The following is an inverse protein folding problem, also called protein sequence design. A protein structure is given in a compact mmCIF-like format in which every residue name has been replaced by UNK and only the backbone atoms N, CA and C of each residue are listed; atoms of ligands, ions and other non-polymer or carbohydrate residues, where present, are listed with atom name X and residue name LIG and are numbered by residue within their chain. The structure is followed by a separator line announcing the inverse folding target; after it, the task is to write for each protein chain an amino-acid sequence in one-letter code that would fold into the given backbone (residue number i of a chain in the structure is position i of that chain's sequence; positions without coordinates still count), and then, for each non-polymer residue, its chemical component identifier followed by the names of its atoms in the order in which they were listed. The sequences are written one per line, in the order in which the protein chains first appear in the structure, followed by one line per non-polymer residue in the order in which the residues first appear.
data_IF_776617231601
#
_entry.id   IF_776617231601
#
_cell.length_a   1.000
_cell.length_b   1.000
_cell.length_c   1.000
_cell.angle_alpha   90.00
_cell.angle_beta   90.00
_cell.angle_gamma   90.00
#
_symmetry.space_group_name_H-M   'P 1'
#
loop_
_entity.id
_entity.type
_entity.pdbx_description
1 polymer ?
#
# COMPACT_ATOMS: atom_id res chain seq x y z
N UNK A 1 -55.27 -54.34 10.45
CA UNK A 1 -54.25 -54.92 10.41
C UNK A 1 -53.53 -54.28 9.07
N UNK A 2 -52.26 -54.21 9.64
CA UNK A 2 -50.95 -53.80 8.73
C UNK A 2 -51.41 -52.62 7.21
N UNK A 3 -50.83 -51.65 6.70
CA UNK A 3 -49.93 -51.30 6.64
C UNK A 3 -48.90 -50.19 6.48
N UNK A 4 -48.20 -50.48 7.27
CA UNK A 4 -47.82 -48.64 7.99
C UNK A 4 -45.92 -48.64 6.80
N UNK A 5 -46.05 -47.24 5.90
CA UNK A 5 -44.77 -46.96 6.39
C UNK A 5 -43.69 -47.60 4.70
N UNK A 6 -43.82 -46.68 3.84
CA UNK A 6 -42.94 -47.04 2.97
C UNK A 6 -42.75 -45.41 2.18
N UNK A 7 -43.01 -44.33 2.53
CA UNK A 7 -42.71 -42.65 2.31
C UNK A 7 -41.76 -42.00 2.42
N UNK A 8 -40.96 -42.74 3.86
CA UNK A 8 -39.52 -41.64 4.21
C UNK A 8 -38.10 -42.32 3.38
N UNK A 9 -38.64 -43.57 2.88
CA UNK A 9 -37.24 -44.28 2.63
C UNK A 9 -36.72 -43.67 1.28
N UNK A 10 -37.28 -43.18 0.18
CA UNK A 10 -37.31 -42.14 -1.20
C UNK A 10 -37.24 -40.79 -1.01
N UNK A 11 -37.56 -40.29 0.04
CA UNK A 11 -37.06 -38.83 0.40
C UNK A 11 -35.88 -38.87 0.87
N UNK A 12 -35.41 -39.66 1.66
CA UNK A 12 -34.29 -39.68 2.37
C UNK A 12 -32.94 -39.76 1.26
N UNK A 13 -33.42 -40.85 0.36
CA UNK A 13 -32.64 -41.07 -1.12
C UNK A 13 -31.95 -39.87 -2.08
N UNK A 14 -33.04 -39.27 -1.84
CA UNK A 14 -32.62 -38.42 -3.06
C UNK A 14 -32.42 -36.69 -2.19
N UNK A 15 -32.51 -36.47 -0.87
CA UNK A 15 -31.85 -35.85 -0.14
C UNK A 15 -30.19 -35.82 -0.43
N UNK A 16 -29.95 -37.55 0.23
CA UNK A 16 -28.80 -37.69 0.34
C UNK A 16 -27.95 -37.45 -1.26
N UNK A 17 -28.59 -37.95 -2.70
CA UNK A 17 -27.90 -37.66 -4.02
C UNK A 17 -28.18 -35.93 -4.36
N UNK A 18 -28.53 -35.79 -3.50
CA UNK A 18 -28.74 -33.75 -3.65
C UNK A 18 -27.71 -33.61 -2.80
N UNK A 19 -27.32 -33.66 -1.57
CA UNK A 19 -26.13 -33.58 -0.93
C UNK A 19 -25.23 -34.05 -1.30
N UNK A 20 -24.65 -35.00 -2.06
CA UNK A 20 -23.69 -35.79 -2.87
C UNK A 20 -23.18 -35.00 -3.84
N UNK A 21 -24.28 -34.86 -4.87
CA UNK A 21 -24.02 -34.12 -5.84
C UNK A 21 -23.60 -32.36 -5.61
N UNK A 22 -24.24 -31.59 -4.47
CA UNK A 22 -23.82 -30.47 -4.04
C UNK A 22 -22.18 -30.27 -3.30
N UNK A 23 -22.12 -31.79 -2.72
CA UNK A 23 -20.46 -31.77 -2.37
C UNK A 23 -19.73 -32.30 -3.46
N UNK A 24 -19.91 -32.65 -4.28
CA UNK A 24 -18.99 -32.99 -5.52
C UNK A 24 -18.98 -31.60 -6.29
N UNK A 25 -19.67 -30.85 -6.77
CA UNK A 25 -19.99 -29.30 -7.44
C UNK A 25 -18.68 -28.43 -6.57
N UNK A 26 -18.99 -28.69 -5.00
CA UNK A 26 -17.81 -27.69 -4.46
C UNK A 26 -16.46 -27.58 -4.35
N UNK A 27 -16.28 -29.11 -4.76
CA UNK A 27 -14.21 -29.61 -5.11
C UNK A 27 -13.86 -28.82 -6.24
N UNK A 28 -14.38 -28.36 -7.05
CA UNK A 28 -13.78 -27.80 -8.15
C UNK A 28 -12.93 -26.31 -8.08
N UNK A 29 -13.08 -25.89 -6.61
CA UNK A 29 -12.62 -24.50 -6.08
C UNK A 29 -10.98 -24.90 -5.69
N UNK A 30 -10.13 -25.12 -6.43
CA UNK A 30 -8.79 -24.97 -6.10
C UNK A 30 -8.14 -23.95 -5.06
N UNK A 31 -7.75 -24.10 -3.59
CA UNK A 31 -7.16 -22.72 -2.89
C UNK A 31 -6.32 -22.49 -3.95
N UNK A 32 -5.97 -20.93 -4.02
CA UNK A 32 -5.54 -19.98 -4.41
C UNK A 32 -4.00 -20.30 -3.39
N UNK A 33 -2.81 -20.84 -3.52
CA UNK A 33 -1.85 -20.46 -2.79
C UNK A 33 -1.20 -19.23 -2.31
N UNK A 34 -1.50 -17.96 -1.32
CA UNK A 34 -0.78 -17.23 -0.78
C UNK A 34 0.40 -17.57 -0.94
N UNK A 35 1.36 -16.60 -1.51
CA UNK A 35 2.71 -17.08 -1.34
C UNK A 35 3.58 -16.21 0.13
N UNK A 36 2.17 -15.67 0.33
CA UNK A 36 3.09 -14.82 1.66
C UNK A 36 2.17 -15.16 2.79
N UNK A 37 3.87 -15.48 4.01
CA UNK A 37 2.94 -15.67 5.67
C UNK A 37 2.22 -13.92 6.01
N UNK A 38 1.71 -14.65 7.17
CA UNK A 38 0.82 -13.59 7.72
C UNK A 38 1.53 -12.81 8.12
N UNK A 39 2.73 -12.74 8.24
CA UNK A 39 3.91 -11.96 8.89
C UNK A 39 4.62 -10.98 8.04
N UNK A 40 4.44 -11.69 6.94
CA UNK A 40 5.15 -10.84 5.72
C UNK A 40 3.80 -10.53 5.19
N UNK A 41 3.17 -10.28 4.85
CA UNK A 41 1.55 -9.32 4.68
C UNK A 41 1.65 -8.50 5.34
N UNK A 42 2.43 -7.88 6.33
CA UNK A 42 2.49 -6.90 7.26
C UNK A 42 3.61 -6.16 6.81
N UNK A 43 4.54 -6.27 6.15
CA UNK A 43 5.36 -5.29 5.39
C UNK A 43 5.18 -4.28 4.38
N UNK A 44 5.44 -3.26 5.03
CA UNK A 44 5.30 -1.68 4.66
C UNK A 44 4.43 -2.10 2.80
N UNK A 45 5.25 -2.69 2.13
CA UNK A 45 5.37 -2.77 0.29
C UNK A 45 4.31 -3.41 0.22
N UNK A 46 3.84 -4.70 1.00
CA UNK A 46 2.73 -5.69 0.88
C UNK A 46 1.19 -4.87 1.19
N UNK A 47 0.67 -3.64 2.14
CA UNK A 47 0.12 -3.18 2.50
C UNK A 47 -0.66 -2.24 1.38
N UNK A 48 -1.95 -2.62 1.59
CA UNK A 48 -2.81 -1.69 0.47
C UNK A 48 -2.49 -0.09 0.58
N UNK A 49 -2.12 0.24 -0.12
CA UNK A 49 -1.79 1.91 -0.36
C UNK A 49 -3.44 2.69 -0.27
N UNK A 50 -3.65 3.35 1.15
CA UNK A 50 -4.52 4.05 1.58
C UNK A 50 -4.10 6.13 0.92
N UNK A 51 -5.56 6.43 0.01
CA UNK A 51 -5.39 7.75 -0.14
C UNK A 51 -5.93 8.27 1.23
N UNK A 52 -4.73 9.37 1.38
CA UNK A 52 -5.14 10.60 2.29
C UNK A 52 -5.74 11.65 1.83
N UNK A 53 -6.32 12.45 2.30
CA UNK A 53 -6.84 14.24 1.44
C UNK A 53 -5.40 15.56 2.28
N UNK A 54 -5.42 15.84 1.57
CA UNK A 54 -4.16 16.80 1.52
C UNK A 54 -4.59 17.75 2.51
N UNK A 55 -3.42 17.83 4.20
CA UNK A 55 -3.81 18.90 4.76
C UNK A 55 -3.83 20.21 4.21
N UNK A 56 -4.72 21.15 4.89
CA UNK A 56 -4.83 22.60 4.73
C UNK A 56 -3.14 23.32 5.30
N UNK A 57 -2.79 23.88 5.06
CA UNK A 57 -1.65 24.79 5.09
C UNK A 57 -1.67 26.40 5.14
N UNK A 58 -1.21 26.95 5.96
CA UNK A 58 -1.20 28.01 6.01
C UNK A 58 -0.23 28.84 4.47
N UNK A 59 1.12 28.35 4.81
CA UNK A 59 1.77 28.69 3.83
C UNK A 59 2.09 28.14 2.78
N UNK A 60 1.12 28.36 1.79
CA UNK A 60 0.88 26.85 0.47
C UNK A 60 1.49 27.69 -0.55
N UNK A 61 2.38 28.69 -1.01
CA UNK A 61 3.19 28.85 -1.73
C UNK A 61 4.42 28.59 -1.51
N UNK A 62 4.56 27.83 -0.55
CA UNK A 62 6.31 27.30 -0.61
C UNK A 62 5.87 25.50 -0.94
N UNK A 63 5.21 25.18 -0.90
CA UNK A 63 4.50 24.10 -1.16
C UNK A 63 4.43 23.97 -2.68
N UNK A 64 5.70 23.03 -3.58
CA UNK A 64 5.64 22.92 -4.88
C UNK A 64 4.96 21.72 -5.59
N UNK A 65 5.08 21.09 -4.17
CA UNK A 65 3.88 19.29 -4.86
C UNK A 65 3.18 19.14 -3.82
N UNK A 66 2.30 18.31 -4.27
CA UNK A 66 1.13 18.08 -3.42
C UNK A 66 1.61 17.21 -1.87
N UNK A 67 2.77 16.55 -2.07
CA UNK A 67 3.54 15.95 -1.23
C UNK A 67 3.93 17.41 -0.05
N UNK A 68 4.21 18.02 -0.43
CA UNK A 68 5.16 19.12 0.51
C UNK A 68 4.26 19.35 1.68
N UNK A 69 2.79 19.89 1.39
CA UNK A 69 1.67 20.19 2.12
C UNK A 69 1.42 19.10 3.55
N UNK A 70 2.12 17.83 3.52
CA UNK A 70 2.29 17.08 4.72
C UNK A 70 3.72 17.30 5.51
N UNK A 71 4.25 17.87 4.79
CA UNK A 71 5.63 18.19 5.77
C UNK A 71 5.73 19.88 6.18
N UNK A 72 5.14 20.59 5.34
CA UNK A 72 4.42 22.04 6.13
C UNK A 72 3.58 22.18 7.23
N UNK A 73 2.40 21.18 6.78
CA UNK A 73 1.74 21.06 7.59
C UNK A 73 2.11 20.73 9.54
N UNK A 74 3.09 19.83 9.19
CA UNK A 74 4.11 19.58 10.81
C UNK A 74 4.70 20.74 11.20
N UNK A 75 5.74 21.03 10.27
CA UNK A 75 5.95 22.24 10.25
C UNK A 75 5.64 23.53 10.94
N UNK A 76 4.28 23.80 10.61
CA UNK A 76 3.39 24.80 11.05
C UNK A 76 2.76 24.57 12.33
N UNK A 77 2.08 22.85 12.71
CA UNK A 77 1.86 22.97 13.66
C UNK A 77 2.71 23.14 15.04
N UNK A 78 4.27 22.64 14.51
CA UNK A 78 5.61 22.91 15.44
C UNK A 78 6.00 24.36 15.93
N UNK A 79 5.07 25.29 14.82
CA UNK A 79 5.30 26.47 14.87
C UNK A 79 6.73 26.94 14.26
N UNK A 80 7.48 25.91 13.17
CA UNK A 80 8.66 25.85 12.56
C UNK A 80 8.50 26.84 10.83
N UNK A 81 9.48 27.02 10.85
CA UNK A 81 9.28 27.54 9.19
C UNK A 81 10.71 26.81 8.46
N UNK A 82 9.69 26.11 7.42
CA UNK A 82 10.77 25.43 6.39
C UNK A 82 12.04 26.63 5.97
N UNK A 83 13.22 26.35 5.86
CA UNK A 83 14.45 26.78 5.38
C UNK A 83 14.33 27.18 4.05
N UNK A 84 15.20 28.36 3.64
CA UNK A 84 15.52 28.79 2.59
C UNK A 84 15.71 27.64 1.41
N UNK A 85 15.62 27.59 0.09
CA UNK A 85 16.71 26.82 -0.91
C UNK A 85 17.83 27.27 -0.60
N UNK A 86 18.77 25.56 -0.83
CA UNK A 86 19.70 26.49 -0.58
C UNK A 86 20.93 26.91 -1.95
N UNK A 87 21.99 27.43 -2.09
CA UNK A 87 22.09 27.99 -3.18
C UNK A 87 22.74 27.41 -3.48
N UNK A 88 23.34 27.55 -5.19
CA UNK A 88 23.94 27.07 -6.09
C UNK A 88 25.21 26.37 -5.91
N UNK A 89 26.23 26.98 -4.84
CA UNK A 89 27.14 26.28 -4.73
C UNK A 89 27.28 25.07 -3.63
N UNK A 90 26.30 25.43 -2.52
CA UNK A 90 25.75 24.34 -1.82
C UNK A 90 24.86 23.21 -2.68
N UNK A 91 24.17 23.27 -3.46
CA UNK A 91 23.67 22.19 -4.57
C UNK A 91 24.73 22.04 -4.84
N UNK A 92 25.54 22.35 -5.87
CA UNK A 92 26.86 21.42 -6.51
C UNK A 92 26.98 20.62 -5.89
N UNK A 93 28.18 21.16 -4.15
CA UNK A 93 28.76 20.39 -3.70
C UNK A 93 28.07 18.89 -3.01
N UNK A 94 26.59 18.91 -2.71
CA UNK A 94 25.85 18.00 -2.74
C UNK A 94 25.92 17.15 -3.43
N UNK A 95 25.52 17.39 -4.30
CA UNK A 95 24.79 16.70 -6.00
C UNK A 95 26.45 15.90 -6.22
N UNK A 96 27.66 16.57 -6.13
CA UNK A 96 28.90 16.07 -6.57
C UNK A 96 29.39 14.75 -5.47
N UNK A 97 29.51 15.30 -4.37
CA UNK A 97 29.85 14.61 -3.12
C UNK A 97 28.96 13.11 -3.00
N UNK A 98 27.26 13.06 -3.28
CA UNK A 98 26.51 11.78 -3.11
C UNK A 98 26.65 11.20 -4.49
N UNK A 99 27.17 11.83 -5.50
CA UNK A 99 26.76 10.88 -6.95
C UNK A 99 28.66 10.34 -7.36
N UNK A 100 30.22 11.61 -6.79
CA UNK A 100 31.28 10.79 -7.06
C UNK A 100 32.13 10.94 -6.29
N UNK A 101 31.49 11.23 -4.81
CA UNK A 101 32.25 10.87 -3.67
C UNK A 101 33.61 12.23 -3.84
N UNK A 102 33.52 13.17 -4.74
CA UNK A 102 34.55 14.34 -5.18
C UNK A 102 33.84 15.22 -4.84
N UNK A 103 34.75 16.22 -4.25
CA UNK A 103 34.04 17.70 -4.36
C UNK A 103 34.34 18.53 -5.69
N UNK A 104 33.00 19.76 -6.22
CA UNK A 104 33.46 19.49 -7.09
C UNK A 104 34.74 20.86 -7.52
N UNK A 105 35.09 20.83 -9.03
CA UNK A 105 36.39 21.38 -9.67
C UNK A 105 36.01 22.93 -9.55
N UNK A 106 36.77 23.41 -9.42
CA UNK A 106 36.56 25.47 -9.69
C UNK A 106 36.34 25.55 -10.81
N UNK A 107 36.29 24.65 -12.05
CA UNK A 107 35.87 25.09 -13.41
C UNK A 107 33.81 24.82 -13.18
N UNK A 108 33.95 23.60 -12.50
CA UNK A 108 32.51 23.21 -12.47
C UNK A 108 31.61 24.00 -11.09
N UNK A 109 32.26 24.95 -10.15
CA UNK A 109 31.80 26.01 -9.62
C UNK A 109 31.45 27.13 -10.69
N UNK A 110 32.17 27.33 -11.32
CA UNK A 110 32.14 28.91 -11.99
C UNK A 110 30.92 28.40 -13.11
N UNK A 111 30.89 27.49 -13.48
CA UNK A 111 29.94 27.08 -14.68
C UNK A 111 28.33 26.74 -14.41
N UNK A 112 28.11 26.43 -13.34
CA UNK A 112 26.76 25.95 -12.06
C UNK A 112 26.00 26.98 -11.78
#
# INVERSE_FOLDING_TARGET
MKYLKCSGLAAVSISLLCCALIQVLAQTASPVRDPFTPEQRKYWALQKVNRVDRPAVRHAGWARNPVDAFVLAQLEAKGLRPNPPADKITLLRRATLDLTGLPPTPEEVETF
#
